data_IF_771307062084
#
_entry.id   IF_771307062084
#
_cell.length_a   1.000
_cell.length_b   1.000
_cell.length_c   1.000
_cell.angle_alpha   90.00
_cell.angle_beta   90.00
_cell.angle_gamma   90.00
#
_symmetry.space_group_name_H-M   'P 1'
#
loop_
_entity.id
_entity.type
_entity.pdbx_description
1 polymer ?
#
# COMPACT_ATOMS: atom_id res chain seq x y z
N UNK A 1 13.39 -5.07 -20.22
CA UNK A 1 11.37 -4.86 -20.46
C UNK A 1 11.22 -3.23 -20.02
N UNK A 2 10.74 -2.60 -20.48
CA UNK A 2 10.49 -1.39 -20.72
C UNK A 2 8.51 -1.43 -20.14
N UNK A 3 8.29 -1.87 -19.58
CA UNK A 3 6.96 -1.68 -19.06
C UNK A 3 6.22 -0.90 -17.85
N UNK A 4 5.76 -0.10 -18.72
CA UNK A 4 5.52 1.14 -17.91
C UNK A 4 4.88 1.02 -16.51
N UNK A 5 4.27 -0.05 -16.27
CA UNK A 5 3.53 -0.64 -15.25
C UNK A 5 4.58 -1.30 -13.75
N UNK A 6 5.74 -1.31 -14.18
CA UNK A 6 6.58 -1.88 -13.48
C UNK A 6 7.06 -0.88 -12.61
N UNK A 7 7.37 -1.02 -11.18
CA UNK A 7 7.59 0.34 -10.45
C UNK A 7 9.07 -0.81 -10.01
N UNK A 8 10.23 0.34 -9.75
CA UNK A 8 11.10 -0.75 -9.09
C UNK A 8 11.75 -0.09 -8.04
N UNK A 9 11.68 -1.15 -6.82
CA UNK A 9 13.07 0.51 -5.55
C UNK A 9 13.83 -0.41 -5.36
N UNK A 10 14.72 0.30 -5.35
CA UNK A 10 16.20 0.01 -4.99
C UNK A 10 16.60 0.20 -3.65
N UNK A 11 16.61 -0.46 -2.60
CA UNK A 11 17.00 -0.17 -0.96
C UNK A 11 18.84 -0.13 -1.08
N UNK A 12 19.43 0.30 -0.60
CA UNK A 12 21.15 -0.01 -0.62
C UNK A 12 21.28 -0.03 1.08
N UNK A 13 22.25 -1.00 1.60
CA UNK A 13 22.44 -1.40 2.95
C UNK A 13 23.96 -1.63 3.01
N UNK A 14 24.43 -0.74 3.87
CA UNK A 14 25.67 -0.58 4.48
C UNK A 14 26.72 -2.11 4.87
N UNK A 15 26.31 -3.39 4.04
CA UNK A 15 27.00 -4.46 4.28
C UNK A 15 28.45 -4.63 4.59
N UNK A 16 29.08 -4.02 4.16
CA UNK A 16 30.52 -3.95 3.87
C UNK A 16 31.44 -3.16 3.89
N UNK A 17 30.90 -1.98 5.40
CA UNK A 17 31.21 -0.81 5.24
C UNK A 17 31.93 -0.30 4.47
N UNK A 18 32.79 0.73 4.57
CA UNK A 18 33.68 1.52 3.52
C UNK A 18 32.29 3.03 3.65
N UNK A 19 32.73 3.65 2.33
CA UNK A 19 31.94 4.58 2.27
C UNK A 19 30.64 4.34 1.19
N UNK A 20 29.76 3.71 2.21
CA UNK A 20 28.32 3.73 1.74
C UNK A 20 27.39 4.81 0.81
N UNK A 21 27.87 6.05 1.15
CA UNK A 21 27.11 6.89 0.21
C UNK A 21 27.33 7.21 -0.71
N UNK A 22 29.01 7.08 -1.04
CA UNK A 22 29.46 7.60 -2.42
C UNK A 22 29.10 6.37 -3.32
N UNK A 23 29.72 5.09 -2.70
CA UNK A 23 28.72 4.13 -3.47
C UNK A 23 27.27 3.57 -3.87
N UNK A 24 26.64 4.04 -2.82
CA UNK A 24 25.43 4.22 -3.30
C UNK A 24 24.81 5.08 -4.18
N UNK A 25 25.37 6.38 -4.19
CA UNK A 25 25.20 7.32 -4.97
C UNK A 25 25.74 6.86 -6.66
N UNK A 26 26.79 6.25 -6.47
CA UNK A 26 27.80 5.92 -8.01
C UNK A 26 26.78 4.63 -8.83
N UNK A 27 26.14 3.67 -7.82
CA UNK A 27 24.92 2.79 -8.18
C UNK A 27 24.00 3.21 -8.68
N UNK A 28 23.79 3.74 -7.93
CA UNK A 28 22.30 4.64 -8.54
C UNK A 28 22.39 5.15 -9.49
N UNK A 29 23.28 5.80 -10.12
CA UNK A 29 23.58 6.36 -11.46
C UNK A 29 23.59 5.17 -12.42
N UNK A 30 24.39 4.25 -12.13
CA UNK A 30 24.34 3.42 -13.84
C UNK A 30 23.23 2.67 -13.87
N UNK A 31 21.86 2.92 -13.48
CA UNK A 31 20.90 2.33 -14.27
C UNK A 31 19.76 3.53 -13.91
N UNK A 32 19.72 4.65 -15.16
CA UNK A 32 18.74 5.57 -15.05
C UNK A 32 17.24 4.68 -15.78
N UNK A 33 16.09 4.79 -15.05
CA UNK A 33 15.15 4.42 -15.86
C UNK A 33 14.01 5.38 -14.82
N UNK A 34 13.06 5.86 -15.55
CA UNK A 34 12.23 6.47 -14.71
C UNK A 34 11.09 5.74 -13.53
N UNK A 35 11.02 4.20 -13.86
CA UNK A 35 10.44 3.60 -13.28
C UNK A 35 11.23 3.02 -11.92
N UNK A 36 12.67 3.13 -11.18
CA UNK A 36 13.10 2.88 -10.05
C UNK A 36 13.26 4.45 -9.62
N UNK A 37 13.30 3.71 -8.28
CA UNK A 37 13.09 4.90 -7.16
C UNK A 37 14.49 4.41 -6.04
N UNK A 38 15.28 5.51 -6.10
CA UNK A 38 16.49 4.44 -4.87
C UNK A 38 16.80 5.04 -3.31
N UNK A 39 16.69 4.27 -2.66
CA UNK A 39 16.73 4.66 -1.04
C UNK A 39 18.09 4.35 -0.85
N UNK A 40 18.35 4.97 0.42
CA UNK A 40 19.56 4.30 1.24
C UNK A 40 18.64 3.82 3.03
N UNK A 41 19.59 2.92 3.53
CA UNK A 41 19.14 2.38 4.79
C UNK A 41 20.45 2.34 5.38
N UNK A 42 21.24 3.00 5.84
CA UNK A 42 22.31 3.22 6.58
C UNK A 42 22.43 2.77 7.82
N UNK A 43 20.92 1.92 8.28
CA UNK A 43 20.70 1.49 9.58
C UNK A 43 20.26 -0.20 9.36
N UNK A 44 20.49 -0.42 7.79
CA UNK A 44 19.73 -1.62 7.63
C UNK A 44 18.34 -2.17 8.08
N UNK A 45 17.53 -0.98 8.67
CA UNK A 45 15.92 -1.41 8.82
C UNK A 45 15.31 -2.12 7.87
N UNK A 46 15.30 -1.77 6.85
CA UNK A 46 14.40 -2.67 5.81
C UNK A 46 15.02 -4.37 5.74
N UNK A 47 16.91 -4.55 5.43
CA UNK A 47 17.35 -5.67 5.58
C UNK A 47 16.69 -6.79 6.98
N UNK A 48 16.24 -6.04 8.01
CA UNK A 48 15.53 -6.56 9.46
C UNK A 48 14.64 -6.71 9.33
N UNK A 49 13.43 -5.83 8.62
CA UNK A 49 12.27 -6.29 8.72
C UNK A 49 12.05 -7.40 7.99
N UNK A 50 12.32 -7.53 6.62
CA UNK A 50 12.47 -8.10 5.29
C UNK A 50 12.77 -9.96 6.19
N UNK A 51 13.82 -9.84 6.95
CA UNK A 51 14.13 -11.11 7.36
C UNK A 51 12.98 -11.64 8.04
N UNK A 52 12.07 -11.18 8.94
CA UNK A 52 10.87 -11.33 9.71
C UNK A 52 10.26 -11.59 8.24
N UNK A 53 9.58 -10.97 7.99
CA UNK A 53 8.56 -11.53 6.97
C UNK A 53 8.88 -12.58 5.96
N UNK A 54 10.14 -13.01 5.78
CA UNK A 54 10.97 -13.80 4.97
C UNK A 54 11.17 -15.23 5.67
N UNK A 55 11.21 -14.70 7.28
CA UNK A 55 11.60 -15.99 8.44
C UNK A 55 12.86 -16.68 8.14
N UNK A 56 14.08 -15.64 8.10
CA UNK A 56 15.56 -16.21 7.73
C UNK A 56 16.39 -16.22 8.91
N UNK A 57 16.94 -17.11 9.25
CA UNK A 57 17.86 -17.49 9.95
C UNK A 57 18.93 -16.45 9.61
N UNK A 58 19.67 -16.02 8.81
CA UNK A 58 20.52 -14.64 8.61
C UNK A 58 20.35 -13.63 9.74
N UNK A 59 21.30 -13.13 9.84
CA UNK A 59 21.64 -11.73 10.31
C UNK A 59 20.32 -10.91 9.56
N UNK A 60 20.73 -10.37 8.56
CA UNK A 60 19.91 -9.42 7.78
C UNK A 60 19.29 -9.71 6.48
N UNK A 61 18.36 -9.91 5.74
CA UNK A 61 18.07 -10.23 4.23
C UNK A 61 18.83 -9.28 3.06
N UNK A 62 19.66 -9.35 2.93
CA UNK A 62 20.79 -8.38 2.35
C UNK A 62 20.65 -9.42 0.69
N UNK A 63 20.94 -8.97 -0.33
CA UNK A 63 20.90 -9.72 -1.53
C UNK A 63 20.02 -10.29 -2.00
N UNK A 64 18.46 -9.47 -2.04
CA UNK A 64 17.14 -10.15 -1.81
C UNK A 64 16.41 -9.60 -2.71
N UNK A 65 15.54 -10.07 -3.64
CA UNK A 65 14.88 -9.84 -4.79
C UNK A 65 13.09 -9.96 -4.65
N UNK A 66 12.64 -8.87 -4.42
CA UNK A 66 11.51 -9.21 -4.47
C UNK A 66 10.46 -9.08 -5.94
N UNK A 67 9.23 -9.60 -6.06
CA UNK A 67 7.56 -9.43 -6.91
C UNK A 67 7.02 -9.21 -6.02
N UNK A 68 6.55 -7.89 -6.13
CA UNK A 68 4.65 -7.71 -5.52
C UNK A 68 4.03 -7.63 -6.75
N UNK A 69 2.65 -8.11 -7.16
CA UNK A 69 1.76 -8.06 -7.45
C UNK A 69 0.92 -6.93 -7.32
N UNK A 70 -0.02 -6.14 -8.27
CA UNK A 70 -0.54 -5.78 -8.49
C UNK A 70 -1.65 -5.26 -6.90
N UNK A 71 -2.15 -6.43 -6.67
CA UNK A 71 -3.29 -6.37 -5.05
C UNK A 71 -2.24 -6.56 -4.20
N UNK A 72 -0.85 -6.33 -3.63
CA UNK A 72 0.05 -6.47 -2.95
C UNK A 72 -0.37 -4.79 -2.66
N UNK A 73 -0.93 -4.60 -0.79
CA UNK A 73 -0.74 -2.96 -0.13
C UNK A 73 0.03 -3.74 1.02
N UNK A 74 0.49 -2.57 1.27
CA UNK A 74 1.23 -2.57 2.97
C UNK A 74 1.02 -1.26 3.50
N UNK A 75 0.44 -1.95 4.63
CA UNK A 75 -0.08 -1.09 5.91
C UNK A 75 0.71 -0.51 6.94
N UNK A 76 0.84 -1.03 7.64
CA UNK A 76 2.48 -0.92 8.83
C UNK A 76 3.73 -2.01 8.42
N UNK A 77 3.73 -3.29 8.18
CA UNK A 77 4.44 -3.80 7.63
C UNK A 77 4.86 -4.54 6.43
N UNK A 78 5.50 -5.03 5.92
CA UNK A 78 5.49 -5.34 4.46
C UNK A 78 5.24 -6.49 4.52
N UNK A 79 4.38 -7.04 3.91
CA UNK A 79 3.80 -8.71 3.00
C UNK A 79 4.91 -9.82 2.59
N UNK A 80 4.58 -10.51 2.86
CA UNK A 80 5.10 -12.01 2.06
C UNK A 80 4.82 -11.62 0.73
N UNK A 81 6.08 -11.47 -0.40
CA UNK A 81 6.37 -11.17 -1.76
C UNK A 81 5.42 -12.27 -2.41
N UNK A 82 4.79 -12.06 -3.24
CA UNK A 82 4.51 -12.96 -4.28
C UNK A 82 5.43 -14.22 -5.22
N UNK A 83 6.62 -13.30 -5.02
CA UNK A 83 7.71 -14.44 -5.51
C UNK A 83 9.09 -13.25 -4.75
N UNK A 84 10.19 -14.36 -4.55
CA UNK A 84 11.19 -13.81 -4.40
C UNK A 84 12.49 -14.84 -4.45
N UNK A 85 13.39 -14.01 -4.49
CA UNK A 85 14.82 -14.61 -4.88
C UNK A 85 15.93 -13.72 -3.98
N UNK A 86 17.37 -14.66 -4.10
CA UNK A 86 18.42 -14.36 -3.00
C UNK A 86 19.80 -14.53 -3.66
N UNK A 87 20.57 -13.97 -2.97
CA UNK A 87 22.04 -14.30 -3.18
C UNK A 87 22.93 -14.50 -1.88
N UNK A 88 22.23 -15.13 -0.62
CA UNK A 88 22.36 -15.76 0.63
C UNK A 88 22.85 -16.92 0.67
N UNK A 89 24.00 -16.97 1.55
CA UNK A 89 24.34 -18.24 2.46
C UNK A 89 23.70 -18.95 3.21
N UNK A 90 23.38 -20.56 3.11
CA UNK A 90 22.58 -21.30 3.99
C UNK A 90 20.94 -20.77 3.93
N UNK A 91 20.16 -20.10 2.78
CA UNK A 91 18.67 -19.90 2.79
C UNK A 91 18.45 -21.09 1.52
N UNK A 92 17.56 -21.82 1.83
CA UNK A 92 17.06 -22.52 1.12
C UNK A 92 15.49 -22.32 0.89
N UNK A 93 14.53 -21.52 1.27
CA UNK A 93 13.19 -21.08 1.61
C UNK A 93 12.92 -20.84 0.14
N UNK A 94 14.06 -20.24 -1.13
CA UNK A 94 14.01 -19.30 -2.17
C UNK A 94 14.86 -20.37 -3.09
N UNK A 95 14.85 -19.91 -4.06
CA UNK A 95 15.39 -19.58 -5.21
C UNK A 95 16.79 -18.76 -5.41
N UNK A 96 18.14 -19.69 -5.48
CA UNK A 96 19.03 -18.39 -5.60
C UNK A 96 18.55 -17.55 -7.00
N UNK A 97 19.43 -16.27 -7.00
CA UNK A 97 19.14 -15.04 -8.03
C UNK A 97 19.02 -16.01 -9.32
N UNK A 98 17.97 -15.52 -10.08
CA UNK A 98 18.74 -16.23 -11.55
C UNK A 98 17.67 -15.04 -12.53
N UNK A 99 18.67 -14.23 -13.13
CA UNK A 99 17.79 -13.09 -13.85
C UNK A 99 16.29 -13.89 -14.76
N UNK A 100 17.02 -15.36 -16.05
CA UNK A 100 16.00 -15.37 -16.73
C UNK A 100 14.98 -15.82 -15.79
N UNK A 101 14.58 -16.41 -14.82
CA UNK A 101 13.75 -17.11 -14.05
C UNK A 101 12.85 -15.78 -13.46
N UNK A 102 13.68 -14.87 -13.14
CA UNK A 102 13.08 -13.79 -12.61
C UNK A 102 12.17 -13.18 -13.48
N UNK A 103 12.80 -12.77 -14.45
CA UNK A 103 12.25 -12.29 -15.83
C UNK A 103 11.18 -12.42 -16.27
N UNK A 104 11.01 -13.81 -16.54
CA UNK A 104 10.04 -14.87 -16.80
C UNK A 104 8.69 -14.84 -15.49
N UNK A 105 8.98 -14.88 -14.22
CA UNK A 105 8.14 -14.52 -13.25
C UNK A 105 7.65 -13.09 -13.31
N UNK A 106 8.25 -12.32 -13.88
CA UNK A 106 7.36 -10.64 -13.78
C UNK A 106 6.53 -10.39 -14.73
N UNK A 107 7.06 -11.58 -15.91
CA UNK A 107 5.99 -11.33 -17.36
C UNK A 107 5.17 -11.90 -17.14
N UNK A 108 5.00 -13.35 -16.17
CA UNK A 108 4.31 -13.91 -16.17
C UNK A 108 3.22 -13.21 -15.16
N UNK A 109 3.87 -12.60 -14.23
CA UNK A 109 2.72 -11.64 -13.33
C UNK A 109 2.35 -10.38 -14.06
N UNK A 110 2.93 -9.93 -14.89
CA UNK A 110 2.31 -8.68 -15.78
C UNK A 110 0.93 -9.38 -17.21
N UNK A 111 1.12 -10.60 -17.56
CA UNK A 111 0.63 -11.03 -18.34
C UNK A 111 -1.39 -11.71 -17.51
N UNK A 112 -1.01 -12.11 -16.54
CA UNK A 112 -2.11 -12.48 -15.03
C UNK A 112 -2.83 -11.41 -14.99
N UNK A 113 -2.12 -9.74 -14.81
CA UNK A 113 -3.06 -8.70 -14.73
C UNK A 113 -4.02 -8.22 -16.29
N UNK A 114 -3.24 -8.21 -17.00
CA UNK A 114 -4.24 -8.47 -18.45
C UNK A 114 -5.10 -9.51 -19.01
N UNK A 115 -4.76 -10.49 -18.21
CA UNK A 115 -6.02 -11.99 -18.22
C UNK A 115 -7.19 -11.64 -17.34
N UNK A 116 -6.87 -10.68 -15.96
CA UNK A 116 -7.92 -10.60 -15.07
C UNK A 116 -8.51 -8.61 -15.66
N UNK A 117 -8.00 -8.22 -15.81
CA UNK A 117 -8.59 -7.01 -17.21
C UNK A 117 -9.37 -7.28 -18.17
N UNK A 118 -9.08 -8.17 -18.69
CA UNK A 118 -9.87 -8.69 -20.21
C UNK A 118 -10.82 -9.80 -19.79
N UNK A 119 -10.91 -10.65 -18.48
CA UNK A 119 -11.81 -11.57 -18.13
C UNK A 119 -13.05 -11.13 -17.44
N UNK A 120 -12.40 -9.52 -16.92
CA UNK A 120 -13.60 -8.45 -16.69
C UNK A 120 -14.45 -8.25 -17.54
N UNK A 121 -14.63 -8.56 -18.94
CA UNK A 121 -15.33 -8.35 -20.07
C UNK A 121 -15.94 -9.92 -20.68
N UNK A 122 -17.08 -10.58 -19.95
CA UNK A 122 -18.18 -10.96 -20.01
C UNK A 122 -18.75 -11.99 -18.76
N UNK A 123 -19.63 -11.57 -17.98
CA UNK A 123 -21.03 -12.34 -17.48
C UNK A 123 -21.64 -11.30 -16.56
N UNK A 124 -22.34 -10.84 -17.46
CA UNK A 124 -23.90 -10.20 -16.34
C UNK A 124 -23.90 -10.90 -15.98
N UNK A 125 -23.99 -10.97 -13.89
CA UNK A 125 -24.93 -10.98 -12.99
C UNK A 125 -24.48 -9.71 -11.99
N UNK A 126 -25.34 -8.56 -11.48
CA UNK A 126 -25.70 -7.65 -10.50
C UNK A 126 -24.57 -7.99 -9.27
N UNK A 127 -23.89 -7.08 -8.89
CA UNK A 127 -22.88 -7.14 -7.92
C UNK A 127 -21.91 -6.29 -8.09
N UNK A 128 -22.36 -4.44 -7.89
CA UNK A 128 -21.78 -3.34 -7.99
C UNK A 128 -20.41 -3.64 -6.56
N UNK A 129 -18.96 -3.55 -7.07
CA UNK A 129 -18.22 -4.10 -5.76
C UNK A 129 -18.02 -2.83 -4.58
N UNK A 130 -18.58 -2.50 -3.89
CA UNK A 130 -18.84 -1.56 -2.68
C UNK A 130 -17.91 -0.92 -2.67
N UNK A 131 -17.55 0.32 -3.16
CA UNK A 131 -16.44 1.15 -3.17
C UNK A 131 -16.16 1.87 -1.64
N UNK A 132 -14.46 2.13 -1.08
CA UNK A 132 -15.07 2.40 0.18
C UNK A 132 -13.32 3.04 0.09
N UNK A 133 -13.08 4.52 -0.17
CA UNK A 133 -12.55 5.50 -0.16
C UNK A 133 -12.48 6.01 1.66
N UNK A 134 -10.89 6.25 1.84
CA UNK A 134 -10.20 6.78 2.94
C UNK A 134 -9.46 8.13 2.67
N UNK A 135 -9.57 9.21 3.09
CA UNK A 135 -9.37 10.61 3.04
C UNK A 135 -8.69 10.79 3.69
N UNK A 136 -7.28 11.00 3.95
CA UNK A 136 -6.80 11.53 5.13
C UNK A 136 -5.01 12.51 5.02
N UNK A 137 -5.01 13.42 5.63
CA UNK A 137 -3.34 13.97 5.03
C UNK A 137 -2.38 13.54 6.48
N UNK A 138 -1.19 13.20 6.22
CA UNK A 138 -0.30 11.83 6.93
C UNK A 138 -0.05 13.14 8.52
N UNK A 139 -0.49 14.27 8.64
CA UNK A 139 -0.28 15.12 9.77
C UNK A 139 -1.02 15.28 10.73
N UNK A 140 -2.28 14.08 10.48
CA UNK A 140 -3.44 14.33 10.97
C UNK A 140 -3.28 13.02 12.38
N UNK A 141 -3.03 13.37 13.74
CA UNK A 141 -3.04 12.85 14.39
C UNK A 141 -4.22 11.20 14.32
N UNK A 142 -5.42 11.65 14.17
CA UNK A 142 -6.55 10.64 14.34
C UNK A 142 -6.31 9.60 12.76
N UNK A 143 -6.06 9.82 12.04
CA UNK A 143 -6.14 9.45 10.68
C UNK A 143 -5.98 7.54 11.15
N UNK A 144 -4.62 7.42 12.06
CA UNK A 144 -4.47 6.32 12.46
C UNK A 144 -5.88 4.89 12.61
N UNK A 145 -6.49 6.34 13.75
CA UNK A 145 -7.32 5.79 14.66
C UNK A 145 -8.74 5.19 13.92
N UNK A 146 -8.67 6.20 12.61
CA UNK A 146 -9.96 6.17 12.04
C UNK A 146 -9.87 4.98 11.19
N UNK A 147 -8.59 4.91 10.34
CA UNK A 147 -8.61 3.62 9.28
C UNK A 147 -8.44 2.23 10.04
N UNK A 148 -8.47 2.14 11.37
CA UNK A 148 -8.26 0.44 12.12
C UNK A 148 -9.76 0.79 12.61
N UNK A 149 -10.79 1.86 12.92
CA UNK A 149 -12.26 1.35 12.95
C UNK A 149 -12.73 1.13 11.86
N UNK A 150 -12.54 1.72 10.45
CA UNK A 150 -13.04 1.59 9.10
C UNK A 150 -12.50 -0.04 8.87
N UNK A 151 -11.28 -0.51 9.35
CA UNK A 151 -10.70 -2.07 8.39
C UNK A 151 -11.58 -2.83 9.77
N UNK A 152 -11.48 -2.98 11.03
CA UNK A 152 -12.69 -3.54 12.16
C UNK A 152 -13.95 -3.47 11.84
N UNK A 153 -14.60 -2.43 11.27
CA UNK A 153 -16.02 -2.30 10.49
C UNK A 153 -16.38 -3.28 9.28
N UNK A 154 -15.17 -3.29 8.52
CA UNK A 154 -15.24 -4.21 7.24
C UNK A 154 -15.19 -5.69 7.84
N UNK A 155 -13.89 -6.17 8.74
CA UNK A 155 -14.33 -7.39 8.99
C UNK A 155 -15.55 -8.16 9.46
N UNK A 156 -15.97 -7.06 10.61
CA UNK A 156 -17.13 -7.57 11.10
C UNK A 156 -18.20 -7.97 10.69
N UNK A 157 -18.61 -6.87 9.49
CA UNK A 157 -19.72 -7.13 8.47
C UNK A 157 -19.50 -7.82 7.62
N UNK A 158 -18.46 -8.28 7.38
CA UNK A 158 -18.33 -9.49 6.20
C UNK A 158 -18.68 -8.66 4.57
N UNK A 159 -18.43 -7.41 4.76
CA UNK A 159 -18.70 -6.83 3.44
C UNK A 159 -17.67 -6.78 2.88
N UNK A 160 -17.44 -7.46 1.34
CA UNK A 160 -16.18 -7.17 0.05
C UNK A 160 -16.24 -5.83 -0.27
N UNK A 161 -15.44 -4.81 0.32
CA UNK A 161 -14.98 -4.09 -0.32
C UNK A 161 -14.04 -3.28 -1.38
N UNK A 162 -13.66 -2.45 -2.18
CA UNK A 162 -12.79 -2.34 -2.43
C UNK A 162 -11.78 -0.98 -1.58
N UNK A 163 -11.24 -1.16 -0.83
CA UNK A 163 -11.19 0.15 0.62
C UNK A 163 -9.68 0.78 -0.61
N UNK A 164 -9.57 2.17 -0.87
CA UNK A 164 -8.79 2.87 -1.55
C UNK A 164 -8.26 4.04 -0.38
N UNK A 165 -6.99 4.36 -0.33
CA UNK A 165 -6.37 5.06 0.80
C UNK A 165 -6.05 6.32 -0.40
N UNK A 166 -6.50 7.62 0.29
CA UNK A 166 -6.30 8.95 -0.44
C UNK A 166 -5.90 9.89 0.19
N UNK A 167 -4.08 9.55 0.22
CA UNK A 167 -3.40 11.12 0.88
C UNK A 167 -3.66 12.87 0.07
N UNK A 168 -4.46 13.49 0.76
CA UNK A 168 -4.65 14.84 0.47
C UNK A 168 -3.28 15.53 1.30
N UNK A 169 -2.59 15.93 0.39
CA UNK A 169 -1.15 16.37 1.04
C UNK A 169 -1.63 18.24 0.56
N UNK A 170 -2.13 18.45 0.69
CA UNK A 170 -2.04 19.81 0.02
C UNK A 170 -4.11 20.90 -0.09
N UNK A 171 -4.19 21.72 0.49
CA UNK A 171 -5.33 22.70 -0.10
C UNK A 171 -6.13 22.48 -1.76
N UNK A 172 -5.33 22.56 -2.70
CA UNK A 172 -5.76 22.35 -3.80
C UNK A 172 -6.42 20.90 -4.51
N UNK A 173 -5.27 19.89 -3.72
CA UNK A 173 -6.18 18.48 -3.80
C UNK A 173 -6.93 18.38 -2.89
N UNK A 174 -7.49 19.17 -2.19
CA UNK A 174 -8.48 18.98 -0.86
C UNK A 174 -9.67 19.66 -1.72
N UNK A 175 -9.61 20.47 -2.46
CA UNK A 175 -10.68 21.14 -3.48
C UNK A 175 -10.90 19.85 -4.62
N UNK A 176 -9.99 19.65 -5.41
CA UNK A 176 -9.99 19.05 -6.69
C UNK A 176 -10.68 17.24 -6.05
N UNK A 177 -10.87 17.24 -4.76
CA UNK A 177 -11.35 15.68 -4.50
C UNK A 177 -12.45 15.68 -3.45
N UNK A 178 -12.97 17.06 -3.13
CA UNK A 178 -14.24 17.32 -2.38
C UNK A 178 -13.75 16.73 -1.02
N UNK A 179 -12.40 16.98 -0.53
CA UNK A 179 -12.04 16.69 0.78
C UNK A 179 -12.88 17.78 1.97
N UNK A 180 -13.17 16.79 3.14
CA UNK A 180 -14.15 17.03 4.17
C UNK A 180 -13.46 17.66 5.10
N UNK A 181 -12.00 17.22 5.24
CA UNK A 181 -11.26 17.21 6.39
C UNK A 181 -10.79 15.54 6.87
N UNK A 182 -9.59 15.49 7.38
CA UNK A 182 -8.77 14.60 7.83
C UNK A 182 -9.64 13.72 9.10
N UNK A 183 -9.74 12.75 9.84
CA UNK A 183 -9.88 11.48 8.08
C UNK A 183 -11.67 11.69 8.19
N UNK A 184 -11.68 11.44 6.30
CA UNK A 184 -12.96 11.51 5.90
C UNK A 184 -12.79 9.97 5.15
N UNK A 185 -14.62 9.24 5.67
CA UNK A 185 -14.56 7.89 4.65
C UNK A 185 -15.61 8.58 4.08
N UNK A 186 -15.74 7.94 2.64
CA UNK A 186 -16.90 7.93 1.26
C UNK A 186 -16.76 5.92 1.36
N UNK A 187 -18.78 6.25 0.81
CA UNK A 187 -19.33 4.87 0.68
C UNK A 187 -19.84 5.15 -1.14
N UNK A 188 -18.96 4.19 -2.13
CA UNK A 188 -19.44 4.52 -3.28
C UNK A 188 -19.41 5.86 -4.04
N UNK A 189 -18.51 6.73 -3.05
CA UNK A 189 -18.24 8.58 -3.45
C UNK A 189 -19.07 9.21 -2.17
N UNK A 190 -20.42 8.34 -1.57
CA UNK A 190 -20.78 9.23 -0.55
C UNK A 190 -20.24 9.51 0.58
N UNK A 191 -20.13 10.50 1.43
CA UNK A 191 -19.55 10.95 2.77
C UNK A 191 -20.65 9.74 3.73
N UNK A 192 -19.53 9.14 4.67
CA UNK A 192 -20.12 8.63 5.46
C UNK A 192 -21.04 9.28 6.64
N UNK A 193 -21.24 10.41 6.86
CA UNK A 193 -21.74 11.44 7.56
C UNK A 193 -23.16 12.20 6.82
N UNK A 194 -22.70 11.76 5.37
CA UNK A 194 -23.88 12.56 4.56
C UNK A 194 -23.58 14.20 4.43
N UNK A 195 -22.25 14.52 5.13
CA UNK A 195 -22.15 16.17 5.18
C UNK A 195 -21.95 16.99 3.77
N UNK A 196 -21.64 17.65 3.43
CA UNK A 196 -22.14 18.37 1.99
C UNK A 196 -21.56 19.72 2.08
N UNK A 197 -20.72 19.97 3.21
CA UNK A 197 -19.88 20.93 3.16
C UNK A 197 -18.30 21.35 2.16
N UNK A 198 -18.43 23.04 1.97
CA UNK A 198 -17.16 22.79 1.06
C UNK A 198 -16.14 22.03 1.41
N UNK A 199 -14.96 21.91 0.60
CA UNK A 199 -13.68 21.26 0.80
C UNK A 199 -13.02 22.12 1.78
N UNK A 200 -12.38 21.30 2.84
CA UNK A 200 -11.60 21.93 3.96
C UNK A 200 -9.89 21.09 3.80
N UNK A 201 -9.05 21.41 4.05
CA UNK A 201 -7.82 21.56 4.64
C UNK A 201 -7.36 21.21 5.96
N UNK A 202 -8.32 20.47 6.56
CA UNK A 202 -8.51 20.52 8.32
C UNK A 202 -8.22 18.84 9.07
N UNK A 203 -8.43 19.13 10.10
CA UNK A 203 -8.96 18.18 10.48
C UNK A 203 -10.57 17.93 10.81
N UNK A 204 -11.50 16.87 10.87
CA UNK A 204 -12.99 16.99 10.68
C UNK A 204 -12.92 16.51 11.87
N UNK A 205 -14.25 16.67 12.32
CA UNK A 205 -15.20 16.31 13.86
C UNK A 205 -16.03 15.73 13.63
N UNK A 206 -16.47 15.13 14.57
CA UNK A 206 -17.47 13.96 14.39
C UNK A 206 -18.21 13.90 15.82
N UNK A 207 -19.38 13.22 15.72
CA UNK A 207 -20.16 12.68 17.05
C UNK A 207 -19.76 11.45 17.66
N UNK A 208 -19.57 11.20 18.24
CA UNK A 208 -20.09 9.88 18.77
C UNK A 208 -20.27 9.86 19.87
N UNK A 209 -21.54 9.47 20.14
CA UNK A 209 -22.32 8.99 21.74
C UNK A 209 -22.82 10.56 21.80
N UNK A 210 -23.00 11.69 21.03
CA UNK A 210 -22.97 12.62 21.66
C UNK A 210 -21.91 13.39 22.00
N UNK A 211 -20.54 13.33 21.96
CA UNK A 211 -19.66 13.86 22.18
C UNK A 211 -18.69 14.13 21.49
N UNK A 212 -17.81 15.02 21.03
CA UNK A 212 -16.52 15.41 20.09
C UNK A 212 -16.31 14.73 19.69
N UNK A 213 -15.35 14.08 18.64
CA UNK A 213 -14.48 13.24 18.09
C UNK A 213 -13.85 13.23 17.00
N UNK A 214 -12.41 13.13 16.70
CA UNK A 214 -11.88 13.20 15.89
C UNK A 214 -11.76 12.02 14.65
N UNK A 215 -12.35 11.16 15.26
CA UNK A 215 -12.17 10.29 14.57
C UNK A 215 -13.75 9.54 13.97
N UNK A 216 -14.30 9.01 13.16
CA UNK A 216 -15.88 7.98 12.94
C UNK A 216 -15.89 7.29 14.32
N UNK A 217 -16.70 7.03 14.55
CA UNK A 217 -16.59 5.65 15.91
C UNK A 217 -17.08 4.95 14.89
N UNK A 218 -16.47 3.25 14.97
CA UNK A 218 -16.42 2.19 14.56
C UNK A 218 -18.17 1.35 14.25
N UNK A 219 -18.89 1.50 15.36
CA UNK A 219 -20.49 1.45 15.18
C UNK A 219 -20.94 2.11 14.37
N UNK A 220 -20.42 3.70 13.89
CA UNK A 220 -20.77 4.16 12.98
C UNK A 220 -20.88 4.06 11.47
N UNK A 221 -20.04 3.09 11.34
CA UNK A 221 -18.77 2.67 10.05
C UNK A 221 -19.71 1.61 10.08
N UNK A 222 -20.00 0.99 11.14
CA UNK A 222 -20.82 -0.75 10.94
C UNK A 222 -22.41 -0.36 10.00
N UNK A 223 -22.61 0.52 10.80
CA UNK A 223 -24.13 1.14 10.39
C UNK A 223 -24.38 1.15 8.89
N UNK A 224 -23.50 2.26 8.32
CA UNK A 224 -23.60 2.48 6.91
C UNK A 224 -23.24 1.53 5.97
N UNK A 225 -22.03 0.84 6.43
CA UNK A 225 -21.68 -0.87 5.45
C UNK A 225 -23.11 -1.51 6.34
N UNK A 226 -23.69 -1.63 7.17
CA UNK A 226 -25.34 -2.52 6.66
C UNK A 226 -25.93 -2.78 5.93
N UNK A 227 -26.16 -1.28 5.36
CA UNK A 227 -27.19 -1.16 4.07
C UNK A 227 -26.52 -1.49 2.65
N UNK A 228 -25.27 -1.82 2.73
CA UNK A 228 -24.41 -2.83 1.60
C UNK A 228 -24.27 -4.13 1.70
N UNK A 229 -24.58 -5.12 2.90
CA UNK A 229 -25.10 -6.47 2.55
C UNK A 229 -25.69 -6.97 1.95
#
# INVERSE_FOLDING_TARGET
MTDDRVRVYVIWDPIFGGDFDGAAKRLSKSFPDKRISYFKDPDSLAGTLWKSVLKLDNDIAWDVYFLYGAVAKWDHEPTQPDFWMHQLYGVTKAPLFNESVFKAKLKEMLSTMEEKSSTVSTRDTKGKKLKVEFLYFKNCPSHKQALENLKAALRETHIKADLVLINVDSPEKAEKVGFLGSPSIRINGEDLEGRTDAPNYSCRLYHVNGKPALTPGKERIMEKLAAYK
#
